data_IF_668770701080
#
_entry.id   IF_668770701080
#
_cell.length_a   1.000
_cell.length_b   1.000
_cell.length_c   1.000
_cell.angle_alpha   90.00
_cell.angle_beta   90.00
_cell.angle_gamma   90.00
#
_symmetry.space_group_name_H-M   'P 1'
#
loop_
_entity.id
_entity.type
_entity.pdbx_description
1 polymer ?
#
# COMPACT_ATOMS: atom_id res chain seq x y z
N UNK A 1 -19.99 17.04 11.35
CA UNK A 1 -19.45 17.24 12.73
C UNK A 1 -17.72 17.66 11.88
N UNK A 2 -16.80 17.92 12.86
CA UNK A 2 -15.67 17.52 12.67
C UNK A 2 -14.82 17.41 14.39
N UNK A 3 -13.98 16.26 14.24
CA UNK A 3 -13.06 16.13 15.80
C UNK A 3 -11.84 15.86 14.93
N UNK A 4 -10.88 16.16 16.08
CA UNK A 4 -9.64 15.79 16.31
C UNK A 4 -8.85 14.53 16.87
N UNK A 5 -8.43 14.15 16.59
CA UNK A 5 -7.89 12.55 17.00
C UNK A 5 -6.53 12.74 16.65
N UNK A 6 -5.85 11.95 17.87
CA UNK A 6 -4.71 11.25 17.66
C UNK A 6 -4.43 9.81 17.33
N UNK A 7 -3.52 9.44 16.41
CA UNK A 7 -3.03 7.84 15.88
C UNK A 7 -1.77 7.77 16.09
N UNK A 8 -1.54 6.27 16.39
CA UNK A 8 0.07 5.69 16.50
C UNK A 8 -0.42 4.64 15.92
N UNK A 9 0.73 4.16 14.64
CA UNK A 9 0.82 2.67 14.15
C UNK A 9 0.85 1.29 14.71
N UNK A 10 1.22 1.83 16.70
CA UNK A 10 0.80 0.46 17.59
C UNK A 10 -0.97 0.77 18.02
N UNK A 11 -2.12 1.66 17.90
CA UNK A 11 -3.37 1.32 17.57
C UNK A 11 -3.93 0.20 16.75
N UNK A 12 -2.71 0.19 15.46
CA UNK A 12 -3.10 -1.05 14.48
C UNK A 12 -2.41 -2.18 14.20
N UNK A 13 -1.56 -2.40 15.52
CA UNK A 13 -0.56 -3.77 15.74
C UNK A 13 0.06 -3.65 14.54
N UNK A 14 0.62 -2.09 14.08
CA UNK A 14 2.22 -2.55 13.26
C UNK A 14 2.80 -1.25 14.44
N UNK A 15 4.67 -2.01 14.30
CA UNK A 15 5.78 -1.04 14.87
C UNK A 15 5.88 -0.48 14.37
N UNK A 16 6.09 1.26 14.74
CA UNK A 16 6.49 2.44 14.73
C UNK A 16 7.75 1.97 14.57
N UNK A 17 8.43 2.80 13.01
CA UNK A 17 10.01 2.46 12.88
C UNK A 17 10.49 3.92 11.94
N UNK A 18 11.85 3.79 11.97
CA UNK A 18 12.01 5.26 11.17
C UNK A 18 11.89 5.20 9.51
N UNK A 19 11.94 6.18 9.68
CA UNK A 19 11.45 6.59 7.73
C UNK A 19 13.33 5.76 6.50
N UNK A 20 14.01 6.02 7.48
CA UNK A 20 15.44 5.13 7.14
C UNK A 20 14.87 4.29 6.41
N UNK A 21 15.58 4.62 4.97
CA UNK A 21 15.70 3.27 4.05
C UNK A 21 14.24 3.07 2.92
N UNK A 22 13.32 3.82 3.22
CA UNK A 22 12.19 4.94 2.81
C UNK A 22 12.10 5.95 1.67
N UNK A 23 13.61 6.67 1.58
CA UNK A 23 13.72 7.76 0.58
C UNK A 23 14.41 7.36 -0.41
N UNK A 24 14.09 7.34 -1.46
CA UNK A 24 14.12 6.62 -2.92
C UNK A 24 14.98 8.28 -3.87
N UNK A 25 15.98 7.81 -4.88
CA UNK A 25 16.61 8.27 -4.89
C UNK A 25 15.75 9.19 -6.55
N UNK A 26 14.99 8.07 -7.52
CA UNK A 26 14.75 8.02 -8.52
C UNK A 26 13.68 7.17 -8.63
N UNK A 27 12.65 7.37 -9.68
CA UNK A 27 11.68 6.38 -10.23
C UNK A 27 11.58 5.29 -9.78
N UNK A 28 12.51 4.66 -10.31
CA UNK A 28 13.06 3.43 -10.95
C UNK A 28 13.22 2.18 -9.04
N UNK A 29 14.20 3.51 -8.09
CA UNK A 29 14.26 2.57 -6.67
C UNK A 29 13.14 2.94 -6.20
N UNK A 30 12.11 3.66 -6.31
CA UNK A 30 10.61 3.66 -5.98
C UNK A 30 10.02 3.07 -6.42
N UNK A 31 9.77 2.13 -7.44
CA UNK A 31 9.16 1.05 -7.99
C UNK A 31 9.76 -0.15 -7.52
N UNK A 32 11.14 -0.38 -7.32
CA UNK A 32 11.48 -1.14 -6.77
C UNK A 32 11.15 -1.68 -5.36
N UNK A 33 11.35 -0.72 -4.44
CA UNK A 33 10.52 -0.77 -3.19
C UNK A 33 9.23 -1.04 -3.05
N UNK A 34 8.56 -0.20 -4.34
CA UNK A 34 7.23 -1.15 -4.51
C UNK A 34 6.78 -2.54 -4.38
N UNK A 35 7.79 -2.90 -5.44
CA UNK A 35 7.31 -4.20 -5.66
C UNK A 35 7.94 -5.11 -4.73
N UNK A 36 9.03 -4.46 -4.15
CA UNK A 36 9.07 -5.46 -3.00
C UNK A 36 7.99 -5.90 -1.76
N UNK A 37 7.70 -4.21 -1.08
CA UNK A 37 6.56 -4.12 -0.07
C UNK A 37 4.98 -4.84 -0.62
N UNK A 38 4.77 -4.88 -2.37
CA UNK A 38 3.46 -5.23 -2.50
C UNK A 38 3.97 -6.91 -2.48
N UNK A 39 5.09 -7.61 -3.18
CA UNK A 39 5.80 -8.72 -3.56
C UNK A 39 5.75 -10.05 -1.92
N UNK A 40 7.26 -10.37 -2.00
CA UNK A 40 7.08 -11.29 -0.97
C UNK A 40 7.98 -10.64 0.50
N UNK A 41 8.05 -9.15 0.00
CA UNK A 41 9.00 -8.88 1.37
C UNK A 41 10.21 -9.15 1.63
N UNK A 42 11.30 -9.25 0.58
CA UNK A 42 12.34 -9.86 1.29
C UNK A 42 13.92 -8.90 1.84
N UNK A 43 13.42 -7.78 1.65
CA UNK A 43 14.49 -6.86 1.99
C UNK A 43 13.60 -5.88 3.35
N UNK A 44 14.19 -5.62 4.12
CA UNK A 44 13.82 -4.83 5.70
C UNK A 44 12.87 -3.63 5.28
N UNK A 45 13.30 -2.85 4.38
CA UNK A 45 13.13 -1.54 3.21
C UNK A 45 11.35 -2.01 3.27
N UNK A 46 11.12 -3.36 2.15
CA UNK A 46 9.93 -3.48 1.82
C UNK A 46 8.90 -3.70 2.83
N UNK A 47 9.61 -4.92 4.27
CA UNK A 47 8.79 -4.51 5.04
C UNK A 47 8.31 -3.16 5.76
N UNK A 48 9.01 -2.69 6.01
CA UNK A 48 8.74 -0.82 6.39
C UNK A 48 7.79 -0.12 5.57
N UNK A 49 8.30 -0.62 4.34
CA UNK A 49 7.49 0.21 3.15
C UNK A 49 5.76 -0.42 3.42
N UNK A 50 6.14 -1.66 3.45
CA UNK A 50 4.14 -2.50 3.52
C UNK A 50 3.26 -2.05 4.71
N UNK A 51 4.42 -1.97 5.41
CA UNK A 51 3.28 -1.12 7.36
C UNK A 51 2.99 -0.21 7.02
N UNK A 52 3.81 1.00 6.23
CA UNK A 52 3.24 2.36 6.31
C UNK A 52 2.14 2.61 5.15
N UNK A 53 2.22 1.63 3.46
CA UNK A 53 1.42 1.16 2.59
C UNK A 53 -0.15 1.01 3.31
N UNK A 54 0.18 -0.18 4.13
CA UNK A 54 -1.26 -0.89 5.35
C UNK A 54 -2.09 0.04 5.93
N UNK A 55 -1.20 0.95 6.73
CA UNK A 55 -1.91 2.19 7.31
C UNK A 55 -2.52 3.11 6.52
N UNK A 56 -1.82 3.21 5.00
CA UNK A 56 -2.61 4.53 4.91
C UNK A 56 -3.44 3.98 3.94
N UNK A 57 -3.32 2.72 3.43
CA UNK A 57 -4.81 2.17 2.60
C UNK A 57 -5.57 2.00 3.61
N UNK A 58 -5.67 1.64 4.84
CA UNK A 58 -6.50 1.43 5.86
C UNK A 58 -7.34 2.84 5.96
N UNK A 59 -6.48 4.23 6.10
CA UNK A 59 -7.16 5.38 6.11
C UNK A 59 -8.13 5.63 4.87
N UNK A 60 -7.43 5.64 3.54
CA UNK A 60 -8.50 5.46 2.27
C UNK A 60 -9.42 4.69 2.28
N UNK A 61 -9.13 3.64 2.58
CA UNK A 61 -10.87 2.21 2.55
C UNK A 61 -11.58 2.85 3.66
N UNK A 62 -11.63 3.80 4.87
CA UNK A 62 -12.51 4.16 5.49
C UNK A 62 -12.97 4.98 5.39
N UNK A 63 -11.98 6.09 5.23
CA UNK A 63 -12.56 7.23 4.58
C UNK A 63 -13.63 7.47 3.11
N UNK A 64 -13.31 6.07 2.22
CA UNK A 64 -14.10 5.51 1.48
C UNK A 64 -15.36 5.02 1.43
N UNK A 65 -15.96 4.87 2.64
CA UNK A 65 -16.90 4.03 3.00
C UNK A 65 -17.17 2.86 2.59
N UNK A 66 -15.63 2.39 2.67
CA UNK A 66 -15.41 0.87 2.47
C UNK A 66 -15.46 -0.26 3.53
N UNK A 67 -14.43 0.42 4.89
CA UNK A 67 -14.48 -0.34 5.78
C UNK A 67 -15.35 0.60 7.05
N UNK A 68 -16.16 0.25 8.01
CA UNK A 68 -16.84 0.57 8.87
C UNK A 68 -15.75 1.50 10.10
N UNK A 69 -14.68 1.74 10.49
CA UNK A 69 -13.94 1.99 11.22
C UNK A 69 -12.35 2.19 10.41
N UNK A 70 -11.40 2.94 10.80
CA UNK A 70 -10.12 3.08 10.60
C UNK A 70 -9.33 1.93 10.83
N UNK A 71 -9.84 1.15 12.25
CA UNK A 71 -9.14 -0.30 12.43
C UNK A 71 -9.22 -1.23 11.29
N UNK A 72 -10.67 -1.49 11.05
CA UNK A 72 -11.17 -2.14 9.98
C UNK A 72 -10.36 -1.96 8.62
N UNK A 73 -10.65 -0.81 8.37
CA UNK A 73 -9.95 -0.19 6.91
C UNK A 73 -8.24 -1.01 7.01
N UNK A 74 -7.54 -0.34 7.88
CA UNK A 74 -6.34 -1.21 8.06
C UNK A 74 -5.82 -2.58 8.08
N UNK A 75 -7.23 -3.69 8.86
CA UNK A 75 -7.43 -5.30 8.73
C UNK A 75 -7.00 -5.56 7.15
N UNK A 76 -8.53 -4.75 6.23
CA UNK A 76 -8.48 -5.04 5.23
C UNK A 76 -7.11 -4.84 4.05
N UNK A 77 -6.72 -3.64 4.67
CA UNK A 77 -5.68 -3.35 3.59
C UNK A 77 -4.34 -4.11 3.79
N UNK A 78 -4.28 -4.60 5.46
CA UNK A 78 -3.25 -5.74 5.43
C UNK A 78 -3.57 -7.15 4.76
N UNK A 79 -4.68 -7.58 4.43
CA UNK A 79 -5.16 -9.03 4.11
C UNK A 79 -5.12 -8.73 2.76
N UNK A 80 -5.14 -7.77 2.52
CA UNK A 80 -5.21 -7.45 0.53
C UNK A 80 -3.71 -7.51 0.19
N UNK A 81 -2.78 -6.90 0.84
CA UNK A 81 -1.40 -6.75 1.11
C UNK A 81 -0.37 -8.34 1.32
N UNK A 82 -1.03 -8.70 2.21
CA UNK A 82 -0.64 -10.22 2.55
C UNK A 82 -1.35 -11.54 1.67
N UNK A 83 -2.34 -11.50 1.30
CA UNK A 83 -2.94 -12.14 -0.02
C UNK A 83 -2.22 -12.37 -0.94
N UNK A 84 -1.50 -10.67 -1.69
CA UNK A 84 -1.06 -10.78 -2.74
C UNK A 84 -2.08 -10.19 -4.46
N UNK A 85 -3.03 -10.17 -3.26
CA UNK A 85 -4.20 -9.12 -4.08
C UNK A 85 -3.41 -8.18 -4.66
N UNK A 86 -3.17 -7.09 -3.36
CA UNK A 86 -2.32 -5.77 -4.25
C UNK A 86 -1.58 -5.75 -5.30
N UNK A 87 -0.51 -6.57 -5.43
CA UNK A 87 0.57 -6.96 -6.36
C UNK A 87 -0.47 -7.38 -7.51
N UNK A 88 -1.13 -8.69 -7.60
CA UNK A 88 -2.17 -8.70 -8.77
C UNK A 88 -2.31 -7.70 -9.66
N UNK A 89 -3.50 -6.97 -8.77
CA UNK A 89 -4.20 -5.60 -9.15
C UNK A 89 -3.28 -4.72 -10.00
N UNK A 90 -1.79 -4.50 -9.32
CA UNK A 90 -0.80 -3.86 -10.04
C UNK A 90 -0.77 -4.23 -11.23
N UNK A 91 -0.27 -5.22 -11.40
CA UNK A 91 0.02 -6.21 -12.56
C UNK A 91 -1.14 -6.14 -13.59
N UNK A 92 -2.10 -6.31 -13.38
CA UNK A 92 -3.40 -6.02 -13.94
C UNK A 92 -3.51 -5.08 -14.99
N UNK A 93 -3.68 -3.64 -13.80
CA UNK A 93 -3.41 -2.59 -14.58
C UNK A 93 -2.11 -2.22 -15.03
N UNK A 94 -1.20 -2.55 -15.05
CA UNK A 94 0.12 -3.05 -15.92
C UNK A 94 -0.24 -3.31 -17.38
N UNK A 95 -1.13 -4.53 -17.32
CA UNK A 95 -1.27 -5.62 -18.84
C UNK A 95 -2.25 -4.55 -19.29
N UNK A 96 -3.86 -4.00 -18.66
CA UNK A 96 -4.95 -3.44 -18.99
C UNK A 96 -4.46 -2.02 -19.92
N UNK A 97 -3.35 -1.47 -19.28
CA UNK A 97 -3.01 -0.08 -20.13
C UNK A 97 -2.15 -0.67 -21.08
N UNK A 98 -1.81 -1.57 -21.03
CA UNK A 98 -0.59 -2.14 -22.66
C UNK A 98 -1.40 -2.19 -23.69
N UNK A 99 -2.34 -3.46 -22.91
CA UNK A 99 -3.14 -3.87 -23.91
C UNK A 99 -4.44 -2.36 -24.62
N UNK A 100 -4.72 -1.50 -24.14
CA UNK A 100 -5.31 -0.71 -24.58
C UNK A 100 -5.05 0.60 -25.35
N UNK A 101 -4.00 0.31 -25.11
CA UNK A 101 -2.79 1.85 -26.07
C UNK A 101 -2.62 0.79 -27.15
N UNK A 102 -2.53 -0.47 -27.17
CA UNK A 102 -1.79 -1.47 -28.41
C UNK A 102 -3.61 -0.76 -29.87
N UNK A 103 -5.10 -1.18 -29.08
CA UNK A 103 -6.13 -1.54 -29.91
C UNK A 103 -6.07 -0.31 -30.14
N UNK A 104 -5.88 0.88 -29.14
CA UNK A 104 -6.30 2.65 -29.59
C UNK A 104 -4.96 3.34 -30.65
N UNK A 105 -3.94 2.43 -31.07
CA UNK A 105 -2.85 3.19 -32.18
C UNK A 105 -3.07 2.18 -33.53
N UNK A 106 -4.23 1.27 -33.56
CA UNK A 106 -4.82 0.80 -34.70
C UNK A 106 -5.93 1.39 -35.54
#
# INVERSE_FOLDING_TARGET
EISEYRVQPEDFGIKSQSLIGLNVEDAQGSLTLIRDALGRRKTENGQKAADMIVLNAGAALYAADVAMSFKEGVEMAHDALHSGLSRDKFEELVSFTAVFRQENAR
#
